data_IF_364098117611
#
_entry.id   IF_364098117611
#
_cell.length_a   1.000
_cell.length_b   1.000
_cell.length_c   1.000
_cell.angle_alpha   90.00
_cell.angle_beta   90.00
_cell.angle_gamma   90.00
#
_symmetry.space_group_name_H-M   'P 1'
#
loop_
_entity.id
_entity.type
_entity.pdbx_description
1 polymer ?
#
# COMPACT_ATOMS: atom_id res chain seq x y z
N UNK A 1 72.83 -34.32 0.79
CA UNK A 1 71.88 -33.22 -0.02
C UNK A 1 71.25 -33.19 -0.16
N UNK A 2 69.98 -33.10 0.27
CA UNK A 2 68.47 -33.15 -0.25
C UNK A 2 67.97 -32.09 -1.23
N UNK A 3 67.35 -32.54 -2.34
CA UNK A 3 66.66 -32.04 -3.64
C UNK A 3 65.52 -32.94 -3.69
N UNK A 4 64.01 -32.80 -3.50
CA UNK A 4 62.79 -33.18 -4.27
C UNK A 4 62.23 -32.23 -4.76
N UNK A 5 62.01 -33.21 -5.53
CA UNK A 5 61.05 -32.64 -6.69
C UNK A 5 59.27 -32.31 -6.80
N UNK A 6 59.01 -31.21 -7.40
CA UNK A 6 57.29 -30.45 -7.17
C UNK A 6 56.39 -31.60 -7.37
N UNK A 7 55.46 -31.31 -6.88
CA UNK A 7 54.08 -32.26 -6.50
C UNK A 7 53.29 -31.12 -7.75
N UNK A 8 52.30 -32.06 -8.84
CA UNK A 8 51.38 -31.09 -9.18
C UNK A 8 50.26 -31.69 -8.35
N UNK A 9 49.79 -30.66 -7.95
CA UNK A 9 48.39 -29.97 -7.32
C UNK A 9 46.93 -29.91 -8.13
N UNK A 10 46.34 -31.03 -8.11
CA UNK A 10 45.00 -30.36 -9.40
C UNK A 10 44.02 -29.64 -8.30
N UNK A 11 43.69 -28.80 -9.18
CA UNK A 11 42.55 -27.08 -8.24
C UNK A 11 41.29 -27.70 -9.08
N UNK A 12 40.74 -28.48 -7.79
CA UNK A 12 39.24 -28.92 -8.36
C UNK A 12 38.98 -27.26 -8.40
N UNK A 13 37.66 -26.90 -9.39
CA UNK A 13 36.30 -26.03 -10.01
C UNK A 13 35.66 -26.01 -9.09
N UNK A 14 35.02 -25.70 -7.56
CA UNK A 14 33.83 -25.45 -7.29
C UNK A 14 33.24 -24.70 -8.66
N UNK A 15 31.95 -25.06 -9.16
CA UNK A 15 31.10 -23.95 -9.66
C UNK A 15 30.59 -24.29 -9.04
N UNK A 16 30.60 -22.69 -7.89
CA UNK A 16 29.26 -22.09 -6.89
C UNK A 16 28.13 -21.61 -7.98
N UNK A 17 27.26 -22.01 -8.28
CA UNK A 17 26.22 -21.41 -8.59
C UNK A 17 25.30 -20.46 -7.36
N UNK A 18 26.24 -19.09 -7.51
CA UNK A 18 25.28 -18.00 -6.45
C UNK A 18 23.82 -18.10 -7.08
N UNK A 19 22.83 -19.00 -6.56
CA UNK A 19 21.41 -18.53 -6.75
C UNK A 19 21.10 -16.76 -6.03
N UNK A 20 21.53 -16.06 -7.24
CA UNK A 20 20.84 -14.85 -6.50
C UNK A 20 19.71 -14.61 -6.16
N UNK A 21 19.84 -14.77 -4.56
CA UNK A 21 18.49 -15.03 -3.49
C UNK A 21 17.54 -13.34 -3.93
N UNK A 22 16.40 -13.28 -4.79
CA UNK A 22 15.89 -12.25 -5.20
C UNK A 22 15.18 -12.46 -3.59
N UNK A 23 15.08 -10.92 -3.12
CA UNK A 23 14.83 -10.67 -1.60
C UNK A 23 13.25 -10.75 -1.83
N UNK A 24 12.66 -11.77 -1.64
CA UNK A 24 10.80 -11.27 -1.28
C UNK A 24 10.86 -10.33 -0.30
N UNK A 25 10.53 -9.41 -0.75
CA UNK A 25 10.05 -8.42 0.44
C UNK A 25 9.19 -8.88 1.54
N UNK A 26 9.06 -9.06 2.76
CA UNK A 26 8.78 -9.74 3.51
C UNK A 26 7.31 -8.97 3.59
N UNK A 27 6.08 -9.74 3.24
CA UNK A 27 4.88 -9.55 3.49
C UNK A 27 4.74 -7.90 4.69
N UNK A 28 4.07 -6.87 4.38
CA UNK A 28 3.87 -5.83 5.09
C UNK A 28 2.54 -5.81 5.44
N UNK A 29 2.11 -5.70 6.77
CA UNK A 29 0.76 -6.04 6.84
C UNK A 29 -0.20 -5.10 6.21
N UNK A 30 -0.96 -5.11 5.74
CA UNK A 30 -1.80 -4.32 4.79
C UNK A 30 -1.73 -3.63 3.75
N UNK A 31 -0.58 -4.35 3.26
CA UNK A 31 0.29 -3.64 1.43
C UNK A 31 -0.06 -5.21 1.14
N UNK A 32 0.38 -5.08 -0.43
CA UNK A 32 -0.23 -6.14 -1.15
C UNK A 32 1.57 -6.09 -1.76
N UNK A 33 1.58 -7.57 -2.03
CA UNK A 33 3.25 -7.90 -2.75
C UNK A 33 3.62 -6.72 -4.24
N UNK A 34 4.37 -5.89 -3.84
CA UNK A 34 5.14 -5.49 -5.03
C UNK A 34 4.91 -6.53 -6.48
N UNK A 35 4.63 -5.46 -7.47
CA UNK A 35 4.04 -5.90 -8.90
C UNK A 35 4.83 -4.81 -10.04
N UNK A 36 5.36 -5.41 -11.17
CA UNK A 36 6.38 -4.45 -12.24
C UNK A 36 5.03 -3.33 -12.39
N UNK A 37 5.49 -2.25 -12.95
CA UNK A 37 4.71 -0.72 -12.72
C UNK A 37 4.70 -0.62 -14.24
N UNK A 38 4.37 -1.72 -15.20
CA UNK A 38 3.96 -1.89 -16.51
C UNK A 38 3.12 -1.64 -16.70
N UNK A 39 2.57 -0.55 -17.80
CA UNK A 39 1.34 0.14 -18.80
C UNK A 39 0.14 -0.74 -19.35
N UNK A 40 0.55 -1.71 -18.83
CA UNK A 40 -0.63 -3.16 -19.11
C UNK A 40 -1.38 -3.90 -18.64
N UNK A 41 -1.39 -3.87 -16.91
CA UNK A 41 -2.40 -4.65 -16.40
C UNK A 41 -3.61 -4.23 -16.25
N UNK A 42 -3.81 -5.07 -17.26
CA UNK A 42 -6.03 -3.92 -17.68
C UNK A 42 -6.75 -4.52 -16.48
N UNK A 43 -6.66 -5.28 -15.65
CA UNK A 43 -7.25 -6.12 -14.47
C UNK A 43 -7.59 -5.44 -13.28
N UNK A 44 -6.73 -4.39 -13.47
CA UNK A 44 -6.95 -3.10 -11.58
C UNK A 44 -6.25 -1.91 -12.11
N UNK A 45 -6.64 -0.61 -12.69
CA UNK A 45 -7.29 0.65 -13.46
C UNK A 45 -7.11 1.11 -11.51
N UNK A 46 -6.14 1.57 -11.45
CA UNK A 46 -6.01 2.65 -10.41
C UNK A 46 -6.06 4.16 -10.82
N UNK A 47 -6.58 5.23 -9.66
CA UNK A 47 -5.90 6.80 -10.31
C UNK A 47 -4.95 7.30 -8.61
N UNK A 48 -4.26 7.30 -8.82
CA UNK A 48 -3.28 8.63 -7.90
C UNK A 48 -2.46 9.82 -8.16
N UNK A 49 -2.18 10.53 -6.79
CA UNK A 49 -2.21 11.88 -7.52
C UNK A 49 -2.90 12.73 -7.32
N UNK A 50 -3.60 12.81 -6.22
CA UNK A 50 -4.60 13.84 -6.02
C UNK A 50 -4.39 15.09 -5.65
N UNK A 51 -3.61 15.40 -5.02
CA UNK A 51 -2.76 16.84 -4.85
C UNK A 51 -1.48 17.07 -5.40
N UNK A 52 -1.31 18.60 -5.37
CA UNK A 52 -0.12 18.60 -6.48
C UNK A 52 1.28 18.72 -5.06
N UNK A 53 0.68 18.37 -4.36
CA UNK A 53 2.03 18.13 -2.94
C UNK A 53 2.35 16.31 -3.55
N UNK A 54 1.52 15.38 -3.63
CA UNK A 54 1.41 14.21 -4.20
C UNK A 54 1.97 14.18 -5.59
N UNK A 55 1.62 15.14 -6.54
CA UNK A 55 2.31 15.25 -8.24
C UNK A 55 3.58 15.39 -8.01
N UNK A 56 4.34 16.70 -6.82
CA UNK A 56 5.73 17.18 -7.02
C UNK A 56 6.26 15.64 -6.59
N UNK A 57 5.51 15.18 -5.48
CA UNK A 57 6.68 14.09 -4.86
C UNK A 57 6.47 13.21 -5.94
N UNK A 58 5.62 12.58 -7.00
CA UNK A 58 5.58 11.48 -7.60
C UNK A 58 7.15 12.37 -8.98
N UNK A 59 6.85 13.04 -9.10
CA UNK A 59 8.18 13.63 -10.33
C UNK A 59 9.38 13.56 -9.57
N UNK A 60 9.51 14.31 -7.77
CA UNK A 60 10.92 13.72 -7.47
C UNK A 60 11.48 12.51 -7.34
N UNK A 61 10.27 11.48 -6.90
CA UNK A 61 10.79 10.37 -6.96
C UNK A 61 11.30 9.83 -8.28
N UNK A 62 10.27 9.81 -9.68
CA UNK A 62 11.07 9.41 -10.90
C UNK A 62 12.13 10.44 -11.24
N UNK A 63 12.08 11.63 -10.68
CA UNK A 63 13.94 12.13 -11.09
C UNK A 63 14.79 11.59 -10.53
N UNK A 64 14.69 11.12 -8.73
CA UNK A 64 15.64 10.36 -8.37
C UNK A 64 16.12 8.61 -9.03
N UNK A 65 14.98 7.92 -9.48
CA UNK A 65 14.72 7.00 -9.93
C UNK A 65 15.77 7.32 -11.15
N UNK A 66 15.59 8.19 -12.40
CA UNK A 66 16.28 7.82 -13.25
C UNK A 66 17.63 9.06 -13.40
N UNK A 67 18.05 9.68 -12.11
CA UNK A 67 19.65 9.83 -12.13
C UNK A 67 20.46 8.35 -11.14
N UNK A 68 19.75 8.19 -10.61
CA UNK A 68 19.79 6.37 -10.18
C UNK A 68 20.51 5.67 -11.39
N UNK A 69 19.55 5.51 -12.25
CA UNK A 69 19.50 4.23 -13.20
C UNK A 69 21.04 4.69 -14.28
N UNK A 70 20.90 6.53 -14.66
CA UNK A 70 21.77 6.85 -15.27
C UNK A 70 23.22 6.39 -15.02
N UNK A 71 23.78 6.92 -13.28
CA UNK A 71 24.65 6.95 -13.23
C UNK A 71 25.25 4.91 -12.51
N UNK A 72 24.26 4.57 -12.66
CA UNK A 72 24.66 2.79 -12.92
C UNK A 72 24.33 2.23 -14.22
N UNK A 73 24.40 2.80 -15.44
CA UNK A 73 24.23 2.35 -16.93
C UNK A 73 23.06 1.72 -16.92
N UNK A 74 21.79 1.49 -15.91
CA UNK A 74 21.40 0.64 -15.81
C UNK A 74 19.76 1.28 -15.61
N UNK A 75 18.72 0.51 -16.66
CA UNK A 75 17.48 0.63 -16.52
C UNK A 75 16.75 0.45 -15.31
N UNK A 76 16.32 1.59 -14.77
CA UNK A 76 15.54 0.95 -13.72
C UNK A 76 14.41 0.15 -13.74
N UNK A 77 14.21 -0.56 -12.64
CA UNK A 77 12.88 -1.39 -12.75
C UNK A 77 12.02 -0.63 -11.65
N UNK A 78 10.56 -0.15 -12.08
CA UNK A 78 9.54 0.38 -11.55
C UNK A 78 8.30 -0.73 -11.18
N UNK A 79 8.00 -0.20 -9.59
CA UNK A 79 7.33 -1.34 -9.09
C UNK A 79 6.25 -0.71 -8.38
N UNK A 80 4.69 -0.99 -8.33
CA UNK A 80 4.01 -0.34 -7.75
C UNK A 80 3.47 -1.71 -6.54
N UNK A 81 2.62 -0.92 -5.55
CA UNK A 81 1.80 -1.66 -4.66
C UNK A 81 0.64 -1.14 -3.98
N UNK A 82 -0.79 -1.66 -3.50
CA UNK A 82 -1.39 -1.30 -3.53
C UNK A 82 -1.82 -1.45 -1.78
N UNK A 83 -2.25 -0.74 -1.01
CA UNK A 83 -2.67 -1.09 0.36
C UNK A 83 -4.13 -1.56 0.21
N UNK A 84 -4.62 -2.58 1.18
CA UNK A 84 -5.74 -3.29 1.55
C UNK A 84 -6.84 -2.76 1.33
N UNK A 85 -6.74 -1.60 2.11
CA UNK A 85 -7.87 -0.59 1.31
C UNK A 85 -8.99 0.22 0.19
N UNK A 86 -7.79 -0.25 -0.92
CA UNK A 86 -8.10 0.41 -2.01
C UNK A 86 -9.18 -0.98 -2.87
N UNK A 87 -8.54 -1.82 -2.25
CA UNK A 87 -9.65 -3.21 -2.85
C UNK A 87 -10.71 -3.00 -1.76
N UNK A 88 -10.46 -2.91 -0.53
CA UNK A 88 -11.72 -3.08 0.08
C UNK A 88 -13.05 -1.68 -0.09
N UNK A 89 -12.06 -0.83 0.39
CA UNK A 89 -13.25 0.42 0.05
C UNK A 89 -13.45 1.39 -1.06
N UNK A 90 -12.61 1.23 -2.13
CA UNK A 90 -12.32 1.94 -3.14
C UNK A 90 -11.35 3.32 -3.13
N UNK A 91 -11.03 3.02 -1.31
CA UNK A 91 -9.45 4.34 -1.44
C UNK A 91 -8.75 4.37 -0.31
N UNK A 92 -7.77 4.01 -0.47
CA UNK A 92 -6.48 3.81 0.09
C UNK A 92 -5.33 4.81 -0.29
N UNK A 93 -3.68 3.91 0.02
CA UNK A 93 -2.59 4.07 -0.70
C UNK A 93 -2.22 3.55 -2.03
N UNK A 94 -1.39 4.06 -2.63
CA UNK A 94 -0.59 3.29 -3.66
C UNK A 94 1.10 3.68 -3.17
N UNK A 95 2.13 2.87 -2.95
CA UNK A 95 3.36 2.45 -2.84
C UNK A 95 3.61 2.83 -4.04
N UNK A 96 4.99 3.15 -4.67
CA UNK A 96 5.77 2.88 -5.78
C UNK A 96 7.39 3.36 -5.34
N UNK A 97 8.13 1.91 -6.09
CA UNK A 97 9.33 2.16 -5.40
C UNK A 97 10.10 1.90 -7.22
N UNK A 98 11.48 1.94 -7.20
CA UNK A 98 12.39 1.89 -7.98
C UNK A 98 13.29 1.16 -7.32
N UNK A 99 14.14 0.46 -8.80
CA UNK A 99 15.33 -0.82 -8.36
C UNK A 99 16.06 -0.53 -9.17
N UNK A 100 17.62 -0.29 -8.87
CA UNK A 100 18.81 0.20 -9.47
C UNK A 100 19.92 -1.11 -8.92
N UNK A 101 20.35 -1.82 -9.67
CA UNK A 101 21.39 -2.88 -9.22
C UNK A 101 20.82 -3.69 -7.94
N UNK A 102 19.37 -4.33 -7.83
CA UNK A 102 18.62 -4.91 -6.97
C UNK A 102 18.57 -4.17 -6.05
N UNK A 103 18.54 -2.89 -5.85
CA UNK A 103 18.83 -2.31 -4.33
C UNK A 103 17.45 -0.96 -5.06
N UNK A 104 16.15 -1.02 -3.68
CA UNK A 104 15.38 0.24 -3.75
C UNK A 104 16.20 1.38 -3.79
N UNK A 105 15.92 2.56 -4.77
CA UNK A 105 16.96 3.70 -4.62
C UNK A 105 16.05 5.10 -4.29
N UNK A 106 14.79 4.83 -4.75
CA UNK A 106 13.68 5.94 -4.44
C UNK A 106 12.32 5.06 -3.66
N UNK A 107 11.15 5.63 -3.23
CA UNK A 107 10.37 5.48 -2.70
C UNK A 107 9.20 6.40 -2.83
N UNK A 108 7.95 6.57 -3.77
CA UNK A 108 7.19 7.16 -3.21
C UNK A 108 5.35 6.76 -2.85
N UNK A 109 5.07 7.46 -1.88
CA UNK A 109 3.40 6.84 -1.36
C UNK A 109 2.43 8.34 -1.74
N UNK A 110 1.29 7.77 -2.44
CA UNK A 110 0.22 8.38 -2.71
C UNK A 110 -1.16 7.96 -2.22
N UNK A 111 -2.13 8.80 -2.08
CA UNK A 111 -3.78 8.72 -2.42
C UNK A 111 -3.89 7.73 -3.65
N UNK A 112 -4.65 6.77 -3.42
CA UNK A 112 -5.34 6.15 -4.47
C UNK A 112 -6.82 5.51 -4.62
N UNK A 113 -6.95 5.33 -5.68
CA UNK A 113 -8.57 5.32 -5.81
C UNK A 113 -8.97 4.02 -6.91
N UNK A 114 -9.82 3.24 -6.98
CA UNK A 114 -9.75 2.33 -8.19
C UNK A 114 -10.96 2.94 -9.29
N UNK A 115 -10.44 2.50 -10.32
CA UNK A 115 -11.04 3.88 -11.69
C UNK A 115 -12.75 3.23 -12.15
N UNK A 116 -12.64 1.54 -11.96
CA UNK A 116 -13.66 0.76 -12.80
C UNK A 116 -14.77 0.11 -11.58
N UNK A 117 -15.15 0.87 -10.59
CA UNK A 117 -16.17 1.01 -9.66
C UNK A 117 -17.43 1.61 -9.74
N UNK A 118 -18.50 0.86 -10.28
CA UNK A 118 -19.68 1.69 -10.60
C UNK A 118 -20.70 1.91 -9.57
N UNK A 119 -20.43 2.00 -8.34
CA UNK A 119 -21.48 2.56 -7.23
C UNK A 119 -20.26 3.86 -6.50
N UNK A 120 -20.64 4.62 -6.40
CA UNK A 120 -19.70 6.00 -5.22
C UNK A 120 -20.43 5.44 -4.39
N UNK A 121 -19.77 4.70 -3.91
CA UNK A 121 -19.49 5.01 -2.30
C UNK A 121 -20.20 3.62 -1.28
N UNK A 122 -20.86 3.31 -1.31
CA UNK A 122 -21.71 2.47 -1.02
C UNK A 122 -21.15 1.16 -0.12
N UNK A 123 -20.45 1.38 1.03
CA UNK A 123 -20.01 0.42 2.10
C UNK A 123 -21.05 0.00 3.13
N UNK A 124 -20.59 -1.71 3.17
CA UNK A 124 -21.70 -2.04 4.41
C UNK A 124 -20.49 -2.48 5.60
N UNK A 125 -21.37 -2.04 6.66
CA UNK A 125 -20.10 -2.41 8.10
C UNK A 125 -20.18 -4.29 8.59
N UNK A 126 -18.90 -4.37 8.68
CA UNK A 126 -18.79 -5.79 9.21
C UNK A 126 -18.00 -6.03 10.42
N UNK A 127 -18.34 -5.88 11.27
CA UNK A 127 -16.89 -5.19 12.56
C UNK A 127 -16.95 -6.88 12.88
N UNK A 128 -15.65 -7.21 13.00
CA UNK A 128 -15.57 -8.65 13.28
C UNK A 128 -15.31 -8.83 15.02
N UNK A 129 -15.81 -7.37 15.43
CA UNK A 129 -15.27 -7.18 17.15
C UNK A 129 -17.23 -6.44 17.60
N UNK A 130 -17.63 -6.95 18.47
CA UNK A 130 -19.09 -6.39 18.83
C UNK A 130 -20.18 -6.80 17.86
N UNK A 131 -20.70 -5.84 17.36
CA UNK A 131 -22.38 -6.00 16.86
C UNK A 131 -22.44 -4.65 15.87
N UNK A 132 -21.36 -4.33 15.50
CA UNK A 132 -21.14 -2.56 14.77
C UNK A 132 -20.32 -1.64 15.83
N UNK A 133 -20.07 -0.51 14.75
CA UNK A 133 -19.07 0.41 15.12
C UNK A 133 -20.01 1.85 15.37
N UNK A 134 -19.18 2.41 16.94
CA UNK A 134 -19.82 3.75 17.24
C UNK A 134 -18.86 4.59 16.28
N UNK A 135 -20.26 5.91 16.05
CA UNK A 135 -19.83 6.67 15.08
C UNK A 135 -19.26 8.07 16.32
N UNK A 136 -18.04 8.57 15.74
CA UNK A 136 -17.51 9.51 16.64
C UNK A 136 -17.41 11.01 16.46
N UNK A 137 -17.13 12.28 17.00
CA UNK A 137 -17.00 13.46 16.86
C UNK A 137 -15.75 13.60 15.93
N UNK A 138 -14.59 13.06 16.41
CA UNK A 138 -12.65 12.59 15.77
C UNK A 138 -12.99 11.55 15.45
N UNK A 139 -11.72 11.36 14.88
CA UNK A 139 -11.01 10.48 14.27
C UNK A 139 -9.98 9.85 15.93
N UNK A 140 -10.86 9.35 16.85
CA UNK A 140 -9.78 8.95 17.61
C UNK A 140 -11.19 8.22 18.88
N UNK A 141 -10.33 6.77 19.40
CA UNK A 141 -11.30 6.01 20.32
C UNK A 141 -11.83 6.93 21.79
N UNK A 142 -10.95 8.37 21.98
CA UNK A 142 -11.18 8.55 23.03
C UNK A 142 -12.51 10.14 22.62
N UNK A 143 -12.66 10.35 21.42
CA UNK A 143 -13.66 11.42 20.96
C UNK A 143 -15.28 10.45 21.53
N UNK A 144 -16.11 11.66 21.62
CA UNK A 144 -17.40 11.80 22.26
C UNK A 144 -18.27 10.71 21.27
N UNK A 145 -18.79 9.71 22.07
CA UNK A 145 -19.69 9.02 20.71
C UNK A 145 -21.42 10.02 20.28
N UNK A 146 -21.09 9.87 19.19
CA UNK A 146 -22.73 10.48 18.53
C UNK A 146 -23.65 9.67 18.03
N UNK A 147 -23.06 8.25 18.10
CA UNK A 147 -24.03 7.13 17.31
C UNK A 147 -23.54 5.76 16.86
N UNK A 148 -24.20 4.55 16.59
CA UNK A 148 -23.69 3.65 16.80
C UNK A 148 -24.47 3.30 15.08
N UNK A 149 -23.76 2.21 14.05
CA UNK A 149 -23.42 1.61 13.29
C UNK A 149 -23.90 0.55 13.14
N UNK A 150 -25.02 -0.84 13.33
CA UNK A 150 -24.79 -1.94 13.62
C UNK A 150 -24.46 -2.53 11.90
N UNK A 151 -23.65 -4.31 12.11
CA UNK A 151 -23.02 -4.96 11.07
C UNK A 151 -24.31 -5.03 10.50
N UNK A 152 -24.11 -4.97 8.88
CA UNK A 152 -25.12 -4.95 7.71
C UNK A 152 -25.49 -3.60 7.78
N UNK A 153 -25.14 -2.63 7.98
CA UNK A 153 -25.67 -1.43 8.10
C UNK A 153 -25.26 -0.74 6.52
N UNK A 154 -25.67 -0.49 5.66
CA UNK A 154 -25.11 0.59 4.89
C UNK A 154 -25.03 1.95 4.97
N UNK A 155 -24.04 2.61 4.29
CA UNK A 155 -23.66 3.83 4.54
C UNK A 155 -23.60 4.38 2.41
N UNK A 156 -23.56 5.40 2.55
CA UNK A 156 -23.08 5.92 1.34
C UNK A 156 -21.65 7.31 1.60
N UNK A 157 -20.31 6.84 1.32
CA UNK A 157 -19.76 7.63 1.10
C UNK A 157 -18.98 8.72 0.19
N UNK A 158 -19.00 9.79 0.40
CA UNK A 158 -19.25 10.62 -0.27
C UNK A 158 -17.45 11.42 -0.57
N UNK A 159 -17.27 11.77 -2.13
CA UNK A 159 -16.15 11.75 -2.33
C UNK A 159 -15.55 11.00 -2.86
N UNK A 160 -14.72 11.13 -3.85
CA UNK A 160 -12.93 10.29 -4.25
C UNK A 160 -12.13 11.16 -4.37
N UNK A 161 -10.98 11.10 -3.63
CA UNK A 161 -11.51 9.60 -2.82
C UNK A 161 -11.65 10.05 -1.67
N UNK A 162 -12.21 8.69 -0.96
CA UNK A 162 -12.67 9.19 0.50
C UNK A 162 -12.06 9.59 1.51
N UNK A 163 -12.44 10.03 2.65
CA UNK A 163 -11.62 10.87 3.43
C UNK A 163 -11.10 10.08 4.47
N UNK A 164 -9.99 9.70 4.95
CA UNK A 164 -9.69 8.87 5.49
C UNK A 164 -8.68 10.04 6.51
N UNK A 165 -7.89 9.35 7.82
CA UNK A 165 -7.45 9.74 8.93
C UNK A 165 -6.80 8.85 9.57
N UNK A 166 -5.57 8.94 10.00
CA UNK A 166 -4.92 7.82 10.92
C UNK A 166 -4.64 8.81 12.38
N UNK A 167 -5.28 7.57 13.21
CA UNK A 167 -4.91 8.67 14.65
C UNK A 167 -3.40 8.17 15.08
N UNK A 168 -3.31 8.70 16.50
CA UNK A 168 -1.37 8.24 17.06
C UNK A 168 -1.42 6.74 17.24
N UNK A 169 -2.50 6.08 17.41
CA UNK A 169 -2.09 4.46 17.46
C UNK A 169 -2.28 3.54 16.63
N UNK A 170 -2.14 3.90 15.56
CA UNK A 170 -2.19 3.61 13.84
C UNK A 170 -3.31 3.54 13.07
N UNK A 171 -4.44 3.43 13.97
CA UNK A 171 -6.12 3.18 13.65
C UNK A 171 -6.41 3.97 12.77
N UNK A 172 -6.96 3.58 11.54
CA UNK A 172 -7.60 4.45 10.39
C UNK A 172 -8.89 4.88 10.74
N UNK A 173 -9.71 5.76 10.26
CA UNK A 173 -10.86 6.24 10.63
C UNK A 173 -11.10 6.34 9.08
N UNK A 174 -12.20 6.37 8.47
CA UNK A 174 -13.44 6.81 7.60
C UNK A 174 -14.44 8.14 8.09
N UNK A 175 -14.19 8.98 7.03
CA UNK A 175 -15.07 9.92 7.43
C UNK A 175 -16.41 9.71 6.51
N UNK A 176 -17.80 9.50 7.60
CA UNK A 176 -19.00 9.54 6.65
C UNK A 176 -20.07 10.80 6.78
N UNK A 177 -20.99 10.48 6.42
CA UNK A 177 -21.94 11.53 6.35
C UNK A 177 -23.33 10.62 7.80
N UNK A 178 -23.14 11.40 8.35
CA UNK A 178 -23.80 11.55 9.89
C UNK A 178 -25.05 12.42 10.04
N UNK A 179 -26.39 12.07 9.76
CA UNK A 179 -27.22 13.19 10.01
C UNK A 179 -27.28 14.35 9.04
N UNK A 180 -27.04 15.74 10.07
CA UNK A 180 -26.94 16.63 8.56
C UNK A 180 -25.52 17.14 8.76
N UNK A 181 -24.93 16.47 9.11
CA UNK A 181 -23.53 16.91 9.09
C UNK A 181 -22.36 15.41 8.90
N UNK A 182 -20.90 15.11 9.53
CA UNK A 182 -20.01 14.15 9.68
C UNK A 182 -19.45 13.74 10.51
N UNK A 183 -19.02 12.26 10.39
CA UNK A 183 -18.40 12.01 11.97
C UNK A 183 -17.57 10.88 11.48
N UNK A 184 -16.88 10.03 12.56
CA UNK A 184 -15.89 8.95 12.09
C UNK A 184 -16.38 7.47 12.86
N UNK A 185 -15.41 6.83 11.90
CA UNK A 185 -16.12 5.18 12.15
C UNK A 185 -14.67 5.09 11.99
N UNK A 186 -14.25 3.84 13.14
CA UNK A 186 -13.11 2.94 12.71
C UNK A 186 -13.08 2.42 11.57
N UNK A 187 -12.20 2.53 10.69
CA UNK A 187 -11.67 1.16 9.10
C UNK A 187 -11.28 0.30 9.80
N UNK A 188 -10.30 0.59 10.29
CA UNK A 188 -9.41 -0.66 10.59
C UNK A 188 -8.21 -0.20 11.91
N UNK A 189 -8.15 -1.02 12.44
CA UNK A 189 -7.83 -0.60 14.31
C UNK A 189 -6.27 -0.77 13.78
N UNK A 190 -5.75 -1.39 13.40
CA UNK A 190 -3.89 -1.23 13.12
C UNK A 190 -3.59 -2.10 11.58
N UNK A 191 -2.60 -1.45 11.00
CA UNK A 191 -1.97 -1.57 9.75
C UNK A 191 -2.18 -3.40 9.38
N UNK A 192 -3.17 -4.09 8.14
CA UNK A 192 -3.13 -5.14 7.80
C UNK A 192 -4.45 -6.19 8.75
N UNK A 193 -5.40 -5.52 9.89
CA UNK A 193 -6.20 -5.78 10.44
C UNK A 193 -7.41 -5.88 10.27
N UNK A 194 -8.43 -6.38 10.50
CA UNK A 194 -9.58 -6.37 10.38
C UNK A 194 -10.11 -5.00 9.72
N UNK A 195 -10.77 -5.23 8.13
CA UNK A 195 -11.45 -3.82 7.78
C UNK A 195 -12.76 -4.27 7.94
N UNK A 196 -13.41 -3.07 8.95
CA UNK A 196 -14.81 -2.97 9.08
C UNK A 196 -15.58 -2.59 8.24
N UNK A 197 -15.80 -2.90 6.50
CA UNK A 197 -16.33 -2.25 5.85
C UNK A 197 -15.81 -2.80 4.76
N UNK A 198 -16.87 -3.32 3.67
CA UNK A 198 -17.22 -3.88 1.95
C UNK A 198 -17.83 -2.92 1.44
N UNK A 199 -17.67 -3.27 0.16
CA UNK A 199 -18.38 -2.55 -0.93
C UNK A 199 -19.89 -3.59 -0.56
N UNK A 200 -20.83 -2.57 -0.73
CA UNK A 200 -21.97 -3.39 -0.85
C UNK A 200 -21.85 -4.41 -1.99
N UNK A 201 -23.00 -5.05 -1.64
CA UNK A 201 -23.51 -6.56 -2.75
C UNK A 201 -24.32 -6.21 -3.83
#
# INVERSE_FOLDING_TARGET
MARVKPYLLCLAIGCWLSMASGAIANPEPGWESWRPNETEDNDRSFSAGFSNLELGGYMDYEYTCTQAGTAAEQEPIFEYRLNSLVEAIGTGQVQYRCLVNDQVVAQHTSTATLNDQPSRGCLTVQSDVGTGLNIRQEPTVSAPVLGFLRNGSQITVTGTPAYLSEDATGRTWLYIPFQEDYAWTSLVAQAGGHINYRFCD
#
